data_IF_883904051630
#
_entry.id   IF_883904051630
#
_cell.length_a   1.000
_cell.length_b   1.000
_cell.length_c   1.000
_cell.angle_alpha   90.00
_cell.angle_beta   90.00
_cell.angle_gamma   90.00
#
_symmetry.space_group_name_H-M   'P 1'
#
loop_
_entity.id
_entity.type
_entity.pdbx_description
1 polymer ?
#
# COMPACT_ATOMS: atom_id res chain seq x y z
N UNK A 1 -1.32 22.78 -41.30
CA UNK A 1 -2.58 23.41 -40.49
C UNK A 1 -2.03 23.67 -39.34
N UNK A 2 -2.04 24.54 -38.61
CA UNK A 2 -1.25 25.24 -37.41
C UNK A 2 -2.18 24.76 -36.35
N UNK A 3 -2.20 23.98 -35.12
CA UNK A 3 -2.45 23.86 -33.88
C UNK A 3 -3.32 25.33 -33.34
N UNK A 4 -2.98 26.01 -33.40
CA UNK A 4 -3.36 27.53 -32.96
C UNK A 4 -4.59 28.14 -33.40
N UNK A 5 -4.69 27.58 -35.14
CA UNK A 5 -5.69 27.73 -35.66
C UNK A 5 -7.53 27.17 -35.32
N UNK A 6 -6.93 25.54 -34.33
CA UNK A 6 -8.05 25.16 -34.10
C UNK A 6 -9.02 25.66 -33.38
N UNK A 7 -10.74 25.85 -33.42
CA UNK A 7 -11.32 26.29 -32.35
C UNK A 7 -11.08 25.65 -31.78
N UNK A 8 -11.63 26.74 -30.10
CA UNK A 8 -11.30 25.89 -28.50
C UNK A 8 -12.14 24.71 -28.30
N UNK A 9 -13.14 24.64 -29.10
CA UNK A 9 -13.96 23.14 -28.77
C UNK A 9 -13.40 21.96 -29.10
N UNK A 10 -12.81 22.17 -30.48
CA UNK A 10 -12.38 21.05 -31.18
C UNK A 10 -10.68 20.50 -30.42
N UNK A 11 -10.25 21.80 -30.04
CA UNK A 11 -8.82 21.66 -28.96
C UNK A 11 -9.34 21.07 -27.70
N UNK A 12 -10.65 21.60 -26.95
CA UNK A 12 -10.68 20.61 -25.86
C UNK A 12 -11.11 18.98 -26.03
N UNK A 13 -11.85 19.17 -26.84
CA UNK A 13 -11.83 17.56 -27.67
C UNK A 13 -10.67 17.15 -27.60
N UNK A 14 -9.72 17.16 -28.16
CA UNK A 14 -8.45 16.59 -28.89
C UNK A 14 -7.69 16.03 -27.52
N UNK A 15 -7.29 17.45 -26.38
CA UNK A 15 -7.01 17.46 -25.42
C UNK A 15 -7.76 16.61 -24.26
N UNK A 16 -9.33 16.47 -23.92
CA UNK A 16 -9.38 15.12 -23.56
C UNK A 16 -9.17 13.95 -24.24
N UNK A 17 -9.02 13.96 -25.10
CA UNK A 17 -8.78 12.71 -26.16
C UNK A 17 -7.34 12.13 -25.56
N UNK A 18 -6.58 13.13 -26.11
CA UNK A 18 -5.11 12.78 -25.40
C UNK A 18 -4.78 12.86 -23.87
N UNK A 19 -5.72 12.54 -23.11
CA UNK A 19 -5.13 12.56 -21.71
C UNK A 19 -4.79 11.12 -21.32
N UNK A 20 -3.41 11.07 -21.10
CA UNK A 20 -3.15 9.71 -20.75
C UNK A 20 -3.91 8.82 -19.75
N UNK A 21 -3.88 7.77 -20.53
CA UNK A 21 -4.79 6.41 -19.67
C UNK A 21 -4.37 6.62 -17.88
N UNK A 22 -5.08 5.92 -17.07
CA UNK A 22 -4.59 5.95 -15.55
C UNK A 22 -3.65 5.15 -15.35
N UNK A 23 -2.70 5.25 -14.73
CA UNK A 23 -1.42 4.46 -14.43
C UNK A 23 -1.62 3.70 -12.93
N UNK A 24 -1.45 2.48 -12.69
CA UNK A 24 -1.24 1.95 -11.52
C UNK A 24 -1.12 3.22 -10.30
N UNK A 25 -1.65 3.28 -8.91
CA UNK A 25 -0.83 4.04 -8.16
C UNK A 25 -1.22 3.50 -6.97
N UNK A 26 -0.38 3.74 -5.59
CA UNK A 26 -0.68 3.13 -4.37
C UNK A 26 -1.42 3.90 -3.42
N UNK A 27 -2.50 3.17 -2.74
CA UNK A 27 -3.16 3.79 -1.94
C UNK A 27 -2.91 2.86 -0.70
N UNK A 28 -2.32 4.41 0.46
CA UNK A 28 -2.37 4.33 1.33
C UNK A 28 -4.03 4.26 2.16
N UNK A 29 -3.50 3.46 3.13
CA UNK A 29 -5.21 3.28 4.01
C UNK A 29 -4.53 4.45 5.23
N UNK A 30 -6.02 5.58 5.16
CA UNK A 30 -6.02 6.43 5.69
C UNK A 30 -7.22 6.54 6.77
N UNK A 31 -7.20 6.97 8.00
CA UNK A 31 -5.91 7.49 8.49
C UNK A 31 -5.05 6.44 9.42
N UNK A 32 -3.78 6.53 9.36
CA UNK A 32 -2.70 6.11 9.66
C UNK A 32 -2.27 5.84 11.28
N UNK A 33 -3.11 6.42 12.05
CA UNK A 33 -2.80 6.46 13.18
C UNK A 33 -3.89 5.61 14.65
N UNK A 34 -3.58 4.76 15.61
CA UNK A 34 -4.31 3.99 16.29
C UNK A 34 -5.21 4.69 17.17
N UNK A 35 -5.45 5.86 17.22
CA UNK A 35 -6.91 6.11 18.13
C UNK A 35 -8.14 5.62 17.51
N UNK A 36 -8.72 4.86 18.38
CA UNK A 36 -10.01 3.66 18.49
C UNK A 36 -11.56 4.82 18.32
N UNK A 37 -11.04 5.78 17.88
CA UNK A 37 -12.35 6.47 17.40
C UNK A 37 -12.38 6.98 15.95
N UNK A 38 -11.60 6.62 14.87
CA UNK A 38 -11.57 6.79 13.41
C UNK A 38 -11.32 6.60 12.92
N UNK A 39 -12.76 5.94 12.61
CA UNK A 39 -13.36 5.02 10.95
C UNK A 39 -12.25 5.96 9.95
N UNK A 40 -11.98 4.65 8.97
CA UNK A 40 -11.75 4.63 7.39
C UNK A 40 -12.63 5.26 6.58
N UNK A 41 -12.59 6.35 6.35
CA UNK A 41 -13.45 7.21 5.24
C UNK A 41 -13.76 6.75 3.48
N UNK A 42 -14.61 6.40 2.99
CA UNK A 42 -14.92 5.85 1.60
C UNK A 42 -15.16 7.64 0.97
N UNK A 43 -14.80 7.64 -0.37
CA UNK A 43 -14.08 6.48 -1.11
C UNK A 43 -12.78 6.83 -0.58
N UNK A 44 -11.96 5.72 -0.76
CA UNK A 44 -10.20 5.70 -0.44
C UNK A 44 -9.51 6.08 -1.87
N UNK A 45 -8.80 6.98 -1.59
CA UNK A 45 -8.50 8.05 -2.49
C UNK A 45 -6.93 7.82 -3.36
N UNK A 46 -6.40 8.05 -4.26
CA UNK A 46 -5.30 7.84 -4.61
C UNK A 46 -4.90 9.11 -5.63
N UNK A 47 -3.68 9.69 -4.86
CA UNK A 47 -2.65 10.50 -5.55
C UNK A 47 -1.97 9.85 -6.77
N UNK A 48 -2.24 10.61 -8.26
CA UNK A 48 -2.10 10.08 -9.34
C UNK A 48 -0.75 11.25 -9.84
N UNK A 49 -0.16 11.02 -10.71
CA UNK A 49 1.22 11.57 -11.26
C UNK A 49 0.23 12.70 -12.04
N UNK A 50 1.25 14.09 -11.98
CA UNK A 50 0.74 15.23 -13.09
C UNK A 50 0.31 14.53 -14.58
N UNK A 51 -0.66 14.99 -14.90
CA UNK A 51 -0.64 14.42 -16.53
C UNK A 51 0.29 15.26 -17.38
N UNK A 52 0.92 14.27 -18.36
CA UNK A 52 2.17 15.36 -19.26
C UNK A 52 2.07 16.13 -19.60
N UNK A 53 0.50 16.44 -20.09
CA UNK A 53 -0.12 17.19 -21.21
C UNK A 53 0.21 18.90 -20.15
N UNK A 54 0.19 19.02 -18.98
CA UNK A 54 0.27 19.93 -18.36
C UNK A 54 1.72 20.63 -18.45
N UNK A 55 2.99 19.84 -18.89
CA UNK A 55 4.19 20.42 -19.35
C UNK A 55 4.00 21.03 -20.89
N UNK A 56 3.71 20.74 -21.97
CA UNK A 56 3.38 21.45 -23.23
C UNK A 56 3.29 22.71 -23.40
N UNK A 57 2.03 23.26 -22.77
CA UNK A 57 1.86 25.13 -23.51
C UNK A 57 0.76 24.93 -21.62
N UNK A 58 0.67 26.69 -21.92
CA UNK A 58 -0.79 26.95 -20.74
C UNK A 58 -1.31 26.99 -21.32
N UNK A 59 -2.08 26.76 -22.51
CA UNK A 59 -3.63 26.32 -22.75
C UNK A 59 -4.10 25.22 -22.26
N UNK A 60 -2.96 23.98 -22.19
CA UNK A 60 -3.05 22.53 -22.02
C UNK A 60 -3.32 22.89 -20.22
N UNK A 61 -2.47 23.68 -19.70
CA UNK A 61 -2.16 23.40 -17.81
C UNK A 61 -3.79 24.05 -17.32
N UNK A 62 -4.43 25.19 -18.45
CA UNK A 62 -5.56 25.70 -18.06
C UNK A 62 -7.26 24.77 -18.62
N UNK A 63 -6.88 24.04 -19.61
CA UNK A 63 -7.68 23.20 -19.82
C UNK A 63 -7.87 21.79 -18.09
N UNK A 64 -6.73 21.58 -18.23
CA UNK A 64 -6.31 20.66 -16.94
C UNK A 64 -6.68 20.83 -15.71
N UNK A 65 -6.53 22.20 -15.42
CA UNK A 65 -6.94 23.28 -14.11
C UNK A 65 -8.37 23.36 -13.69
N UNK A 66 -8.97 22.74 -15.04
CA UNK A 66 -10.81 22.89 -14.93
C UNK A 66 -11.28 21.44 -15.15
N UNK A 67 -11.57 21.09 -13.88
CA UNK A 67 -12.09 19.59 -13.30
C UNK A 67 -13.64 19.24 -14.18
N UNK A 68 -13.98 20.47 -14.59
CA UNK A 68 -15.26 20.45 -15.34
C UNK A 68 -15.44 19.75 -17.02
N UNK A 69 -13.81 20.23 -17.18
CA UNK A 69 -13.57 19.97 -18.40
C UNK A 69 -12.90 18.82 -18.78
N UNK A 70 -11.65 18.90 -18.25
CA UNK A 70 -10.38 17.61 -18.20
C UNK A 70 -10.98 16.17 -17.26
N UNK A 71 -12.08 16.46 -16.14
CA UNK A 71 -12.41 15.63 -15.51
C UNK A 71 -11.17 15.21 -14.10
N UNK A 72 -9.88 15.88 -13.94
CA UNK A 72 -8.75 15.71 -13.30
C UNK A 72 -9.20 16.79 -11.79
N UNK A 73 -9.63 16.12 -10.85
CA UNK A 73 -9.45 16.46 -9.76
C UNK A 73 -7.98 16.84 -8.72
N UNK A 74 -8.17 18.01 -8.09
CA UNK A 74 -7.14 18.35 -7.21
C UNK A 74 -7.25 19.06 -6.10
N UNK A 75 -6.31 18.75 -4.92
CA UNK A 75 -6.38 18.29 -3.90
C UNK A 75 -5.28 19.30 -3.17
N UNK A 76 -5.47 20.05 -2.07
CA UNK A 76 -4.24 20.90 -1.77
C UNK A 76 -3.07 20.19 -0.77
N UNK A 77 -2.02 20.31 -1.13
CA UNK A 77 -0.77 19.85 -0.52
C UNK A 77 0.22 20.61 -0.12
N UNK A 78 0.54 20.42 1.56
CA UNK A 78 1.62 21.69 2.26
C UNK A 78 2.82 20.61 1.44
N UNK A 79 3.11 19.70 1.37
CA UNK A 79 4.63 18.49 1.68
C UNK A 79 4.52 19.15 -0.17
N UNK A 80 3.86 19.13 -0.87
CA UNK A 80 4.35 19.22 -2.08
C UNK A 80 4.39 20.90 -2.67
N UNK A 81 3.71 21.97 -1.83
CA UNK A 81 3.88 23.50 -2.05
C UNK A 81 2.52 23.62 -2.82
N UNK A 82 1.52 22.62 -3.92
CA UNK A 82 0.87 22.91 -4.78
C UNK A 82 -0.42 21.92 -4.83
N UNK A 83 -1.19 22.39 -5.95
CA UNK A 83 -2.34 21.31 -5.63
C UNK A 83 -1.99 20.03 -6.23
N UNK A 84 -2.15 18.60 -5.69
CA UNK A 84 -1.56 17.53 -6.24
C UNK A 84 -2.88 16.78 -6.91
N UNK A 85 -2.80 16.09 -8.20
CA UNK A 85 -3.85 15.78 -8.58
C UNK A 85 -4.23 14.22 -7.85
N UNK A 86 -5.46 14.01 -7.65
CA UNK A 86 -5.73 12.69 -7.27
C UNK A 86 -7.22 11.80 -7.72
N UNK A 87 -7.67 11.13 -7.57
CA UNK A 87 -8.67 10.03 -7.92
C UNK A 87 -9.50 9.35 -6.89
N UNK A 88 -10.29 8.67 -7.37
CA UNK A 88 -11.16 7.28 -6.06
C UNK A 88 -9.99 6.27 -6.82
N UNK A 89 -9.97 5.57 -5.83
CA UNK A 89 -9.18 4.27 -5.77
C UNK A 89 -9.88 3.51 -6.61
N UNK A 90 -9.32 2.47 -7.41
CA UNK A 90 -10.02 1.27 -8.53
C UNK A 90 -9.53 0.38 -8.10
N UNK A 91 -9.69 -0.60 -7.61
CA UNK A 91 -9.00 -1.88 -7.09
C UNK A 91 -8.46 -2.60 -8.34
N UNK A 92 -9.16 -2.46 -9.86
CA UNK A 92 -8.59 -3.20 -11.03
C UNK A 92 -7.12 -2.83 -11.28
N UNK A 93 -6.65 -1.35 -11.11
CA UNK A 93 -5.84 -1.30 -11.57
C UNK A 93 -4.72 -0.30 -10.22
N UNK A 94 -5.51 -0.26 -9.12
CA UNK A 94 -4.53 0.97 -7.87
C UNK A 94 -4.23 -0.68 -7.05
N UNK A 95 -2.89 -0.08 -6.39
CA UNK A 95 -2.70 -1.30 -5.36
C UNK A 95 -2.72 -0.45 -3.94
N UNK A 96 -3.51 -1.46 -3.03
CA UNK A 96 -3.91 -0.93 -1.60
C UNK A 96 -2.68 -1.50 -1.05
N UNK A 97 -1.79 -0.66 -0.29
CA UNK A 97 -1.18 -0.53 0.63
C UNK A 97 -1.06 -0.76 2.37
N UNK A 98 -1.15 -2.09 2.62
CA UNK A 98 -1.14 -1.94 4.26
C UNK A 98 0.19 -2.23 4.96
N UNK A 99 0.48 -1.66 5.97
CA UNK A 99 1.62 -1.78 7.00
C UNK A 99 1.55 -1.88 8.14
N UNK A 100 2.68 -1.53 9.18
CA UNK A 100 2.24 -1.35 10.70
C UNK A 100 1.33 -0.81 11.06
N UNK A 101 1.14 0.68 10.51
CA UNK A 101 0.59 2.07 11.09
C UNK A 101 -0.91 1.47 10.53
N UNK A 102 -1.20 0.66 9.80
CA UNK A 102 -2.94 1.14 9.39
C UNK A 102 -3.20 -0.39 9.24
N UNK A 103 -2.12 -1.67 9.35
CA UNK A 103 -3.26 -2.72 9.46
C UNK A 103 -4.00 -3.33 9.74
N UNK A 104 -4.04 -3.03 11.16
CA UNK A 104 -4.97 -3.27 12.35
C UNK A 104 -6.77 -2.24 11.94
N UNK A 105 -6.44 -1.32 10.44
CA UNK A 105 -7.69 -0.55 10.48
C UNK A 105 -8.70 -1.39 9.33
N UNK A 106 -7.36 -1.90 8.30
CA UNK A 106 -7.41 -2.52 7.57
C UNK A 106 -8.10 -3.79 7.41
N UNK A 107 -7.82 -4.70 8.34
CA UNK A 107 -8.64 -5.79 9.45
C UNK A 107 -9.78 -5.54 9.94
N UNK A 108 -9.92 -4.14 10.87
CA UNK A 108 -11.17 -3.43 11.02
C UNK A 108 -12.31 -3.63 10.40
N UNK A 109 -11.69 -2.78 8.83
CA UNK A 109 -12.79 -2.91 7.89
C UNK A 109 -13.23 -4.38 7.51
N UNK A 110 -12.98 -5.35 8.07
CA UNK A 110 -13.67 -6.56 7.36
C UNK A 110 -14.74 -6.74 8.18
N UNK A 111 -15.03 -6.18 8.53
CA UNK A 111 -16.32 -6.15 10.34
C UNK A 111 -16.13 -7.69 11.06
N UNK A 112 -15.04 -7.58 10.94
CA UNK A 112 -14.92 -9.61 11.85
C UNK A 112 -14.90 -9.31 13.15
N UNK A 113 -14.83 -8.43 13.81
CA UNK A 113 -15.23 -8.54 15.71
C UNK A 113 -15.33 -7.78 15.93
N UNK A 114 -15.65 -6.58 15.66
CA UNK A 114 -16.35 -5.43 16.33
C UNK A 114 -17.67 -4.45 16.20
N UNK A 115 -17.72 -4.47 14.88
CA UNK A 115 -18.70 -3.24 14.50
C UNK A 115 -18.89 -3.98 13.02
N UNK A 116 -20.32 -4.24 12.54
CA UNK A 116 -21.02 -4.89 10.91
C UNK A 116 -21.08 -3.77 10.61
N UNK A 117 -21.21 -2.22 11.33
CA UNK A 117 -21.43 -0.90 9.99
C UNK A 117 -20.18 -0.71 9.59
N UNK A 118 -18.71 -1.16 9.87
CA UNK A 118 -17.47 -0.57 8.92
C UNK A 118 -17.49 -1.86 7.76
N UNK A 119 -17.48 -2.17 6.64
CA UNK A 119 -17.32 -2.56 5.84
C UNK A 119 -17.27 -1.41 4.63
N UNK A 120 -15.90 -1.75 4.63
CA UNK A 120 -15.02 -1.13 3.51
C UNK A 120 -15.73 -1.62 1.77
N UNK A 121 -16.35 -1.36 1.26
CA UNK A 121 -17.42 -2.09 -0.24
C UNK A 121 -15.28 -1.89 -0.90
N UNK A 122 -14.84 -1.13 -0.92
CA UNK A 122 -13.70 -1.11 -1.51
C UNK A 122 -12.95 -2.52 -1.72
N UNK A 123 -12.76 -2.91 -0.51
CA UNK A 123 -11.68 -4.11 -0.09
C UNK A 123 -12.03 -5.43 -0.98
N UNK A 124 -13.17 -5.48 -0.82
CA UNK A 124 -13.63 -6.87 -2.19
C UNK A 124 -13.27 -6.66 -3.71
N UNK A 125 -13.15 -5.01 -3.69
CA UNK A 125 -12.69 -4.74 -5.26
C UNK A 125 -11.29 -4.87 -5.61
N UNK A 126 -10.29 -5.25 -4.29
CA UNK A 126 -8.97 -5.49 -4.44
C UNK A 126 -8.31 -6.00 -4.86
N UNK A 127 -7.18 -6.10 -6.28
CA UNK A 127 -7.05 -7.07 -6.93
C UNK A 127 -5.35 -6.84 -6.57
N UNK A 128 -4.72 -6.06 -6.58
CA UNK A 128 -3.25 -5.80 -5.94
C UNK A 128 -3.20 -5.41 -4.50
N UNK A 129 -2.38 -6.09 -3.67
CA UNK A 129 -2.11 -5.91 -2.15
C UNK A 129 -0.84 -5.62 -2.12
N UNK A 130 -0.20 -4.67 -1.40
CA UNK A 130 1.26 -4.52 -0.82
C UNK A 130 1.16 -4.36 0.68
N UNK A 131 1.66 -5.52 1.18
CA UNK A 131 1.87 -5.69 2.46
C UNK A 131 3.26 -5.50 2.87
N UNK A 132 3.73 -4.69 4.19
CA UNK A 132 4.66 -4.36 4.64
C UNK A 132 5.47 -6.08 4.98
N UNK A 133 6.84 -6.16 5.21
CA UNK A 133 7.09 -7.61 5.64
C UNK A 133 6.82 -7.72 6.75
N UNK A 134 7.18 -6.92 7.74
CA UNK A 134 6.90 -7.14 9.33
C UNK A 134 5.22 -7.75 9.72
N UNK A 135 4.69 -7.12 8.95
CA UNK A 135 3.33 -7.84 9.07
C UNK A 135 2.66 -8.90 7.81
N UNK A 136 3.29 -9.14 6.91
CA UNK A 136 3.71 -9.91 6.30
C UNK A 136 4.11 -11.57 7.30
N UNK A 137 4.88 -11.28 7.91
CA UNK A 137 5.87 -12.33 8.81
C UNK A 137 5.38 -12.57 9.45
N UNK A 138 4.80 -11.32 10.64
CA UNK A 138 4.01 -11.48 12.20
C UNK A 138 2.28 -11.75 11.83
N UNK A 139 1.94 -11.11 11.10
CA UNK A 139 0.30 -11.11 10.91
C UNK A 139 -0.23 -12.30 10.64
N UNK A 140 0.23 -13.40 10.87
CA UNK A 140 -0.17 -14.61 10.60
C UNK A 140 -1.19 -14.45 10.46
N UNK A 141 -1.90 -14.60 11.36
CA UNK A 141 -3.44 -14.96 12.16
C UNK A 141 -4.49 -13.67 11.13
N UNK A 142 -4.22 -12.60 11.22
CA UNK A 142 -5.42 -11.68 10.44
C UNK A 142 -4.85 -11.57 8.80
N UNK A 143 -4.12 -12.04 8.39
CA UNK A 143 -3.70 -11.43 7.05
C UNK A 143 -4.21 -12.48 5.90
N UNK A 144 -4.78 -14.15 6.26
CA UNK A 144 -5.64 -14.82 5.50
C UNK A 144 -7.00 -14.60 5.62
N UNK A 145 -7.43 -13.60 6.45
CA UNK A 145 -8.80 -12.45 6.91
C UNK A 145 -8.90 -11.93 5.73
N UNK A 146 -7.79 -10.81 5.75
CA UNK A 146 -8.02 -9.82 4.94
C UNK A 146 -8.02 -9.97 3.59
N UNK A 147 -6.76 -10.92 3.47
CA UNK A 147 -6.67 -11.94 1.70
C UNK A 147 -7.69 -12.71 1.45
N UNK A 148 -8.33 -13.67 2.08
CA UNK A 148 -9.84 -14.46 1.63
C UNK A 148 -11.26 -13.86 2.11
N UNK A 149 -11.28 -13.04 2.74
CA UNK A 149 -12.16 -12.66 3.35
C UNK A 149 -12.77 -11.29 3.21
N UNK A 150 -11.26 -10.38 2.98
CA UNK A 150 -11.62 -8.69 2.70
C UNK A 150 -11.61 -8.64 0.98
N UNK A 151 -10.86 -9.69 0.64
CA UNK A 151 -10.38 -9.38 -0.69
C UNK A 151 -10.46 -10.42 -1.61
N UNK A 152 -11.82 -10.75 -2.09
CA UNK A 152 -12.27 -12.13 -2.64
C UNK A 152 -11.45 -11.78 -4.03
N UNK A 153 -11.02 -11.20 -4.48
CA UNK A 153 -10.47 -10.80 -5.94
C UNK A 153 -9.23 -10.22 -5.64
N UNK A 154 -8.60 -10.67 -4.63
CA UNK A 154 -7.21 -10.06 -5.05
C UNK A 154 -6.51 -11.55 -5.85
N UNK A 155 -5.39 -10.73 -6.73
CA UNK A 155 -4.62 -12.27 -7.96
C UNK A 155 -3.15 -11.55 -7.32
N UNK A 156 -2.65 -10.62 -6.87
CA UNK A 156 -1.28 -10.04 -6.38
C UNK A 156 -0.99 -9.16 -5.18
N UNK A 157 -0.08 -10.07 -4.28
CA UNK A 157 0.40 -9.70 -3.38
C UNK A 157 1.93 -9.05 -3.37
N UNK A 158 2.10 -7.83 -3.27
CA UNK A 158 3.70 -7.26 -3.29
C UNK A 158 3.95 -6.93 -2.07
N UNK A 159 4.96 -8.07 -1.46
CA UNK A 159 5.60 -7.61 -0.28
C UNK A 159 6.81 -6.58 -0.13
N UNK A 160 6.50 -5.60 0.84
CA UNK A 160 7.05 -4.10 0.47
C UNK A 160 8.30 -4.28 1.65
N UNK A 161 10.09 -3.74 1.25
CA UNK A 161 10.94 -3.42 2.18
C UNK A 161 11.07 -2.09 1.84
N UNK A 162 11.63 -1.67 3.01
CA UNK A 162 12.57 -0.24 3.28
C UNK A 162 13.24 0.26 2.17
N UNK A 163 14.10 -0.66 1.98
CA UNK A 163 15.23 -0.85 0.78
C UNK A 163 14.95 -2.17 -0.22
N UNK A 164 16.08 -1.80 -0.85
CA UNK A 164 16.57 -3.29 -1.60
C UNK A 164 17.70 -3.99 -0.92
N UNK A 165 18.69 -2.88 -0.02
CA UNK A 165 19.86 -3.09 1.00
C UNK A 165 19.67 -3.41 2.05
N UNK A 166 18.82 -3.66 2.89
CA UNK A 166 18.72 -3.50 4.30
C UNK A 166 18.13 -5.03 4.67
N UNK A 167 17.97 -4.92 6.00
CA UNK A 167 17.65 -6.10 6.85
C UNK A 167 16.43 -6.40 6.66
N UNK A 168 15.65 -7.37 6.36
CA UNK A 168 14.70 -7.63 6.51
C UNK A 168 13.43 -7.47 7.62
N UNK A 169 14.16 -6.70 8.51
CA UNK A 169 13.25 -6.89 10.08
C UNK A 169 12.99 -5.08 10.47
N UNK A 170 13.14 -4.47 9.80
CA UNK A 170 13.66 -2.70 9.79
C UNK A 170 11.64 -2.28 9.77
N UNK A 171 10.79 -2.15 10.43
CA UNK A 171 9.57 -1.28 10.06
C UNK A 171 9.88 0.20 9.94
N UNK A 172 9.10 0.53 9.09
CA UNK A 172 9.12 1.89 8.33
C UNK A 172 7.87 2.76 8.17
N UNK A 173 7.72 4.11 8.12
CA UNK A 173 6.67 4.43 7.90
C UNK A 173 6.52 4.68 6.46
N UNK A 174 5.47 4.48 6.28
CA UNK A 174 4.99 4.56 4.69
C UNK A 174 5.35 5.90 4.00
N UNK A 175 5.60 6.10 2.94
CA UNK A 175 5.50 8.04 2.78
C UNK A 175 4.93 8.84 2.16
N UNK A 176 4.89 9.67 3.00
CA UNK A 176 4.18 10.81 3.02
C UNK A 176 3.69 11.24 1.61
N UNK A 177 4.67 11.33 0.90
CA UNK A 177 4.62 12.01 -1.02
C UNK A 177 4.08 10.50 -1.92
N UNK A 178 3.77 10.99 -2.81
CA UNK A 178 3.03 9.94 -3.94
C UNK A 178 4.61 8.64 -4.34
N UNK A 179 4.81 7.80 -4.14
CA UNK A 179 5.68 7.06 -4.50
C UNK A 179 5.41 5.79 -5.25
N UNK A 180 6.54 5.51 -6.22
CA UNK A 180 5.57 3.82 -7.22
C UNK A 180 6.16 2.69 -6.54
N UNK A 181 5.60 1.41 -6.42
CA UNK A 181 6.55 0.51 -6.39
C UNK A 181 7.24 -0.10 -7.07
N UNK A 182 8.65 -0.17 -6.36
CA UNK A 182 9.65 -0.83 -7.80
C UNK A 182 9.63 -2.34 -7.65
N UNK A 183 9.41 -3.26 -8.01
CA UNK A 183 10.13 -4.70 -7.94
C UNK A 183 11.47 -4.86 -7.56
N UNK A 184 12.28 -5.53 -6.64
CA UNK A 184 13.47 -5.85 -5.89
C UNK A 184 13.67 -6.90 -6.74
N UNK A 185 15.14 -6.63 -7.85
CA UNK A 185 15.28 -7.71 -9.07
C UNK A 185 15.97 -8.64 -7.71
N UNK A 186 17.08 -8.56 -7.38
CA UNK A 186 18.07 -9.15 -6.51
C UNK A 186 17.35 -9.69 -5.67
N UNK A 187 16.12 -10.14 -5.45
CA UNK A 187 15.34 -10.37 -3.90
C UNK A 187 16.02 -11.30 -3.11
N UNK A 188 16.60 -12.82 -3.80
CA UNK A 188 17.35 -13.74 -3.52
C UNK A 188 18.69 -13.04 -2.29
N UNK A 189 18.96 -11.68 -2.72
CA UNK A 189 20.48 -10.79 -2.06
C UNK A 189 19.80 -10.47 -1.35
N UNK A 190 18.41 -10.51 -0.62
CA UNK A 190 17.77 -9.41 0.87
C UNK A 190 18.33 -10.29 1.75
N UNK A 191 19.68 -9.89 2.48
CA UNK A 191 20.44 -10.21 3.67
C UNK A 191 19.56 -10.63 4.59
N UNK A 192 19.19 -11.78 4.84
CA UNK A 192 18.32 -12.48 6.18
C UNK A 192 19.58 -12.18 7.29
N UNK A 193 20.95 -11.19 7.49
CA UNK A 193 21.78 -11.40 7.61
C UNK A 193 21.04 -11.08 9.56
N UNK A 194 21.06 -12.56 10.29
CA UNK A 194 21.13 -12.63 11.58
C UNK A 194 21.56 -14.28 11.39
N UNK A 195 22.90 -14.24 11.25
CA UNK A 195 23.35 -15.72 12.12
C UNK A 195 23.09 -15.56 13.70
N UNK A 196 21.88 -15.32 13.82
CA UNK A 196 21.53 -15.55 15.28
C UNK A 196 21.12 -17.12 15.28
N UNK A 197 21.95 -17.58 14.84
CA UNK A 197 21.62 -19.60 14.97
C UNK A 197 20.99 -19.89 14.18
N UNK A 198 21.02 -21.18 14.06
CA UNK A 198 20.13 -22.05 13.27
C UNK A 198 18.42 -22.32 13.96
N UNK A 199 18.22 -20.98 14.35
CA UNK A 199 17.01 -21.00 15.22
C UNK A 199 16.61 -19.93 14.70
N UNK A 200 16.61 -19.31 13.94
CA UNK A 200 15.92 -18.12 13.87
C UNK A 200 15.31 -17.85 12.20
N UNK A 201 15.30 -18.77 11.46
CA UNK A 201 14.24 -19.68 10.82
C UNK A 201 12.77 -19.88 11.35
N UNK A 202 12.28 -19.63 11.75
CA UNK A 202 10.87 -20.05 12.63
C UNK A 202 10.21 -20.63 11.93
N UNK A 203 10.41 -22.28 11.60
CA UNK A 203 9.82 -22.86 11.83
C UNK A 203 9.12 -22.29 13.26
N UNK A 204 8.01 -21.63 13.55
CA UNK A 204 7.29 -21.74 15.17
C UNK A 204 7.08 -23.30 15.18
N UNK A 205 7.89 -24.01 15.58
CA UNK A 205 8.12 -24.84 16.56
C UNK A 205 8.58 -24.95 18.22
N UNK A 206 6.99 -24.37 18.59
CA UNK A 206 6.80 -24.16 19.74
C UNK A 206 6.51 -25.92 20.71
N UNK A 207 7.95 -26.49 21.48
CA UNK A 207 8.26 -27.21 22.44
C UNK A 207 7.20 -27.42 23.35
N UNK A 208 6.00 -28.02 23.07
CA UNK A 208 5.27 -27.66 24.03
C UNK A 208 5.52 -28.72 25.26
N UNK A 209 5.79 -28.84 26.35
CA UNK A 209 5.27 -29.66 27.39
C UNK A 209 3.82 -30.14 26.88
N UNK A 210 3.76 -32.11 27.30
CA UNK A 210 2.07 -32.00 27.23
C UNK A 210 1.46 -31.92 27.91
N UNK A 211 0.08 -30.74 27.08
CA UNK A 211 -1.17 -31.22 28.05
C UNK A 211 -1.89 -29.58 27.79
N UNK A 212 -1.55 -29.06 27.12
CA UNK A 212 -2.17 -27.77 27.22
C UNK A 212 -2.79 -27.26 25.44
N UNK A 213 -3.89 -27.30 24.72
CA UNK A 213 -3.94 -26.32 23.79
C UNK A 213 -3.14 -24.69 23.56
N UNK A 214 -2.86 -24.12 22.84
CA UNK A 214 -1.53 -22.88 23.14
C UNK A 214 -2.38 -22.18 21.97
N UNK A 215 -2.12 -20.81 22.31
CA UNK A 215 -2.87 -19.76 21.03
C UNK A 215 -2.33 -20.82 20.01
N UNK A 216 -1.58 -20.80 19.60
CA UNK A 216 -0.82 -21.53 18.40
C UNK A 216 -0.92 -23.05 17.97
N UNK A 217 -2.01 -23.57 18.73
CA UNK A 217 -2.73 -24.93 18.63
C UNK A 217 -4.28 -24.07 17.66
N UNK A 218 -4.42 -23.20 17.82
CA UNK A 218 -5.85 -22.24 17.46
C UNK A 218 -4.67 -21.75 15.92
N UNK A 219 -4.23 -21.18 16.08
CA UNK A 219 -3.16 -20.36 14.78
C UNK A 219 -3.26 -21.20 13.78
N UNK A 220 -3.97 -20.85 12.41
CA UNK A 220 -4.16 -22.22 11.42
C UNK A 220 -3.51 -21.99 10.25
N UNK A 221 -1.82 -21.87 10.33
CA UNK A 221 -1.27 -21.91 9.17
C UNK A 221 0.21 -21.50 10.09
N UNK A 222 1.38 -21.75 9.10
CA UNK A 222 2.87 -21.97 9.28
C UNK A 222 3.47 -21.27 7.93
N UNK A 223 3.91 -19.60 8.11
CA UNK A 223 4.79 -19.21 6.84
C UNK A 223 5.79 -20.26 6.81
N UNK A 224 5.82 -21.20 5.88
CA UNK A 224 7.31 -21.40 5.72
C UNK A 224 7.61 -20.84 4.55
N UNK A 225 8.90 -20.01 4.51
CA UNK A 225 9.38 -19.09 4.20
C UNK A 225 10.44 -19.37 2.74
N UNK A 226 10.14 -20.01 2.61
CA UNK A 226 11.15 -19.93 0.83
C UNK A 226 10.53 -19.19 -0.28
N UNK A 227 10.90 -17.77 -0.11
CA UNK A 227 10.37 -16.86 -0.97
C UNK A 227 11.43 -17.25 -2.45
N UNK A 228 12.43 -18.24 -2.33
CA UNK A 228 13.04 -19.12 -3.82
C UNK A 228 12.28 -19.81 -4.26
N UNK A 229 10.85 -20.58 -3.62
CA UNK A 229 10.37 -21.36 -4.22
C UNK A 229 8.92 -20.97 -4.63
N UNK A 230 8.68 -19.68 -4.46
CA UNK A 230 6.89 -19.28 -5.13
C UNK A 230 5.78 -20.31 -4.04
N UNK A 231 6.27 -21.37 -3.32
CA UNK A 231 5.67 -21.95 -2.46
C UNK A 231 4.79 -21.96 -1.17
N UNK A 232 3.76 -21.83 -0.92
CA UNK A 232 3.15 -21.24 0.57
C UNK A 232 2.46 -22.73 0.61
N UNK A 233 3.01 -23.65 1.85
CA UNK A 233 2.21 -24.79 2.21
C UNK A 233 1.40 -24.32 3.08
N UNK A 234 0.59 -25.10 3.26
CA UNK A 234 -1.25 -24.52 3.85
C UNK A 234 -1.54 -25.62 4.69
N UNK A 235 -0.73 -25.68 6.00
CA UNK A 235 -1.32 -26.80 7.02
C UNK A 235 -2.71 -26.27 7.73
N UNK A 236 -4.05 -26.55 7.14
CA UNK A 236 -5.08 -26.07 7.98
C UNK A 236 -6.16 -27.30 7.79
N UNK A 237 -6.95 -27.59 8.79
CA UNK A 237 -7.72 -28.41 9.25
C UNK A 237 -8.98 -27.60 8.49
N UNK A 238 -9.60 -26.33 8.24
CA UNK A 238 -11.00 -25.60 8.17
C UNK A 238 -10.15 -24.92 6.83
N UNK A 239 -10.64 -25.80 5.18
CA UNK A 239 -10.49 -25.34 4.12
C UNK A 239 -11.77 -24.84 3.48
N UNK A 240 -12.48 -24.94 4.75
CA UNK A 240 -13.99 -24.24 3.99
C UNK A 240 -14.01 -22.43 3.84
N UNK A 241 -13.42 -22.15 4.07
CA UNK A 241 -13.09 -20.13 4.48
C UNK A 241 -12.78 -19.85 3.73
N UNK A 242 -11.61 -20.77 2.71
CA UNK A 242 -10.56 -19.80 1.77
C UNK A 242 -11.46 -20.30 0.28
N UNK A 243 -11.39 -18.54 -0.14
CA UNK A 243 -12.87 -18.18 -1.36
C UNK A 243 -12.24 -17.33 -2.00
N UNK A 244 -12.82 -17.02 -3.08
CA UNK A 244 -12.19 -15.90 -3.60
C UNK A 244 -10.88 -16.14 -4.80
N UNK A 245 -10.57 -15.57 -5.67
CA UNK A 245 -9.10 -15.37 -6.79
C UNK A 245 -8.01 -16.04 -6.34
N UNK A 246 -7.96 -15.98 -4.94
CA UNK A 246 -6.78 -16.08 -4.18
C UNK A 246 -6.53 -17.56 -3.81
N UNK A 247 -7.55 -18.44 -3.97
CA UNK A 247 -7.68 -19.61 -3.51
C UNK A 247 -8.17 -20.90 -4.86
N UNK A 248 -7.07 -21.55 -5.13
CA UNK A 248 -7.75 -23.26 -6.17
C UNK A 248 -8.31 -24.31 -5.05
N UNK A 249 -9.48 -24.30 -5.15
CA UNK A 249 -9.99 -25.56 -4.46
C UNK A 249 -9.85 -26.68 -5.22
N UNK A 250 -9.84 -26.80 -6.53
CA UNK A 250 -8.94 -28.24 -7.11
C UNK A 250 -8.01 -28.69 -6.47
N UNK A 251 -6.72 -27.61 -6.45
CA UNK A 251 -5.30 -28.05 -5.96
C UNK A 251 -5.53 -28.24 -4.49
N UNK A 252 -6.12 -27.44 -4.29
CA UNK A 252 -5.93 -26.69 -2.47
C UNK A 252 -4.64 -26.10 -2.36
N UNK A 253 -4.82 -25.31 -3.04
CA UNK A 253 -3.42 -24.22 -3.05
C UNK A 253 -3.69 -22.99 -3.66
N UNK A 254 -2.55 -21.57 -2.92
CA UNK A 254 -2.75 -20.65 -3.16
C UNK A 254 -2.57 -20.19 -4.50
N UNK A 255 -2.97 -19.13 -5.34
CA UNK A 255 -2.84 -18.82 -6.55
C UNK A 255 -3.15 -17.06 -6.70
N UNK A 256 -1.75 -16.72 -5.84
CA UNK A 256 -1.52 -15.07 -6.26
C UNK A 256 -0.48 -15.60 -6.39
N UNK A 257 0.16 -13.92 -7.07
CA UNK A 257 1.46 -13.72 -7.84
C UNK A 257 1.98 -12.89 -6.66
N UNK A 258 3.30 -13.24 -6.78
CA UNK A 258 4.36 -12.54 -5.80
C UNK A 258 5.45 -11.92 -5.94
N UNK A 259 5.69 -10.75 -4.98
CA UNK A 259 6.77 -9.95 -5.66
C UNK A 259 7.11 -9.31 -4.65
N UNK A 260 8.62 -8.98 -4.21
CA UNK A 260 9.50 -8.27 -3.66
C UNK A 260 9.53 -6.70 -3.69
N UNK A 261 9.09 -5.85 -3.74
CA UNK A 261 9.00 -4.31 -3.90
C UNK A 261 9.70 -3.35 -2.78
N UNK A 262 10.26 -2.41 -3.56
CA UNK A 262 10.31 -1.22 -2.15
C UNK A 262 9.63 0.10 -3.16
N UNK A 263 9.14 0.92 -1.93
CA UNK A 263 8.69 2.79 -2.61
C UNK A 263 9.69 3.16 -3.02
N UNK A 264 9.60 3.86 -4.35
CA UNK A 264 10.63 4.86 -4.78
C UNK A 264 9.86 5.97 -5.13
N UNK A 265 10.45 7.10 -5.42
CA UNK A 265 10.30 8.55 -5.69
C UNK A 265 11.22 9.28 -6.85
N UNK A 266 10.65 10.28 -7.50
CA UNK A 266 11.42 10.76 -8.21
C UNK A 266 12.10 12.09 -7.91
N UNK A 267 13.75 12.41 -7.71
CA UNK A 267 14.58 13.27 -7.18
C UNK A 267 15.27 13.92 -8.14
N UNK A 268 15.28 14.81 -8.49
CA UNK A 268 16.34 15.68 -9.43
C UNK A 268 17.13 16.52 -8.01
N UNK A 269 18.42 16.55 -8.27
CA UNK A 269 19.83 16.75 -7.95
C UNK A 269 19.92 18.05 -7.87
N UNK A 270 20.98 18.96 -7.14
CA UNK A 270 21.39 20.04 -7.77
C UNK A 270 21.78 20.52 -9.22
N UNK A 271 22.74 19.48 -9.30
CA UNK A 271 23.25 19.68 -11.08
C UNK A 271 22.11 18.91 -12.22
N UNK A 272 20.87 19.27 -11.62
CA UNK A 272 19.41 18.77 -13.18
C UNK A 272 19.12 17.60 -12.96
N UNK A 273 20.01 16.45 -12.55
CA UNK A 273 20.41 14.60 -12.42
C UNK A 273 18.77 14.46 -12.25
N UNK A 274 18.18 13.62 -13.20
CA UNK A 274 16.72 13.08 -12.41
C UNK A 274 17.10 11.30 -12.40
N UNK A 275 16.74 11.11 -11.10
CA UNK A 275 16.73 9.66 -10.45
C UNK A 275 15.73 9.40 -9.66
N UNK A 276 15.65 7.93 -9.61
CA UNK A 276 14.74 7.20 -8.94
C UNK A 276 15.53 6.80 -7.81
N UNK A 277 14.87 7.30 -6.87
CA UNK A 277 15.26 6.49 -4.85
C UNK A 277 14.37 5.71 -4.48
N UNK A 278 15.22 5.08 -3.69
CA UNK A 278 14.39 4.49 -2.65
C UNK A 278 13.38 5.19 -1.45
N UNK A 279 12.20 5.64 -1.28
CA UNK A 279 11.72 6.33 -0.13
C UNK A 279 11.69 6.11 0.94
N UNK A 280 12.03 4.86 1.95
CA UNK A 280 12.23 4.56 3.06
C UNK A 280 12.88 4.16 3.72
N UNK A 281 14.14 4.39 3.01
CA UNK A 281 15.89 3.88 3.27
C UNK A 281 16.03 5.10 4.69
N UNK A 282 15.94 6.13 4.32
CA UNK A 282 15.70 7.38 5.69
C UNK A 282 14.30 7.41 6.54
N UNK A 283 13.32 6.29 6.63
CA UNK A 283 12.33 6.32 7.60
C UNK A 283 11.87 4.95 8.26
N UNK A 284 13.00 4.79 9.05
CA UNK A 284 13.13 3.87 9.57
C UNK A 284 12.82 4.08 10.82
N UNK A 285 11.65 2.97 11.60
CA UNK A 285 11.42 3.20 13.17
C UNK A 285 12.24 2.38 13.76
N UNK A 286 13.73 3.18 14.59
CA UNK A 286 13.73 2.72 15.53
C UNK A 286 13.01 2.11 16.80
N UNK A 287 13.19 0.28 16.66
CA UNK A 287 12.69 -0.42 17.61
C UNK A 287 13.82 -0.39 18.55
N UNK A 288 13.56 0.68 19.17
CA UNK A 288 14.34 0.69 20.70
C UNK A 288 13.13 -0.24 22.04
N UNK A 289 13.91 -0.75 22.94
CA UNK A 289 13.25 -1.68 23.80
C UNK A 289 12.44 -0.65 25.16
N UNK A 290 12.32 1.28 25.06
CA UNK A 290 11.67 1.88 25.63
C UNK A 290 11.38 2.99 25.05
N UNK A 291 11.59 3.26 23.78
CA UNK A 291 11.05 4.16 22.65
C UNK A 291 10.47 3.61 20.93
N UNK A 292 9.15 3.27 21.24
CA UNK A 292 8.31 3.31 20.70
C UNK A 292 8.20 5.35 19.61
N UNK A 293 9.27 5.27 18.90
CA UNK A 293 8.77 6.39 17.86
C UNK A 293 6.80 6.84 17.86
N UNK A 294 6.85 7.65 18.80
CA UNK A 294 5.04 7.64 18.31
C UNK A 294 4.84 8.58 16.77
N UNK A 295 4.11 7.43 16.65
CA UNK A 295 3.76 8.30 14.97
C UNK A 295 2.92 9.67 15.40
N UNK A 296 3.28 10.50 14.23
CA UNK A 296 3.28 11.86 14.35
C UNK A 296 1.80 11.88 14.68
N UNK A 297 1.49 13.10 16.21
CA UNK A 297 0.02 13.39 16.38
C UNK A 297 -0.98 13.62 15.32
N UNK A 298 -2.20 12.92 15.15
CA UNK A 298 -3.37 13.40 14.46
C UNK A 298 -3.38 14.55 14.61
N UNK A 299 -3.80 15.85 13.56
CA UNK A 299 -4.20 16.77 14.00
C UNK A 299 -5.12 16.50 14.19
N UNK A 300 -5.36 17.85 15.33
CA UNK A 300 -7.36 17.88 15.96
C UNK A 300 -8.43 18.43 15.39
N UNK A 301 -8.31 19.03 14.27
CA UNK A 301 -9.47 18.84 13.20
C UNK A 301 -8.91 18.26 11.52
N UNK A 302 -9.75 16.99 11.16
CA UNK A 302 -9.41 16.24 10.16
C UNK A 302 -10.32 17.02 9.25
N UNK A 303 -9.49 17.19 8.23
CA UNK A 303 -9.75 17.74 6.54
C UNK A 303 -10.40 16.95 5.99
N UNK A 304 -11.34 17.60 5.29
CA UNK A 304 -12.15 16.36 3.61
C UNK A 304 -11.19 15.98 2.96
N UNK A 305 -10.49 14.88 2.85
CA UNK A 305 -9.36 14.66 1.48
C UNK A 305 -10.13 14.55 0.41
N UNK A 306 -10.88 15.10 -0.17
CA UNK A 306 -10.86 15.57 -1.20
C UNK A 306 -10.94 17.11 -1.43
N UNK A 307 -10.38 17.74 -0.22
CA UNK A 307 -9.67 18.99 -0.05
C UNK A 307 -8.79 19.29 0.20
N UNK A 308 -7.97 17.76 0.91
CA UNK A 308 -6.83 18.30 1.72
C UNK A 308 -5.65 16.61 1.54
N UNK A 309 -4.42 16.95 1.04
CA UNK A 309 -3.96 15.79 1.07
C UNK A 309 -3.63 15.50 2.40
N UNK A 310 -4.45 13.57 2.68
CA UNK A 310 -4.26 13.57 4.54
C UNK A 310 -2.95 13.20 4.90
N UNK A 311 -2.05 12.85 3.92
CA UNK A 311 -0.47 12.33 4.35
C UNK A 311 0.33 13.56 4.95
N UNK A 312 0.21 14.61 4.50
CA UNK A 312 0.41 15.84 4.54
C UNK A 312 0.25 16.45 5.86
N UNK A 313 -0.17 15.79 6.81
CA UNK A 313 -0.58 16.14 8.52
C UNK A 313 0.50 15.91 9.11
N UNK A 314 1.23 14.98 8.26
CA UNK A 314 2.42 15.01 9.28
C UNK A 314 3.87 15.88 9.40
N UNK A 315 3.08 17.72 9.76
CA UNK A 315 4.10 18.36 9.80
C UNK A 315 4.86 18.48 11.26
N UNK A 316 4.73 17.22 12.21
CA UNK A 316 5.39 17.39 13.16
C UNK A 316 6.72 16.53 13.28
N UNK A 317 7.47 16.45 12.11
CA UNK A 317 8.96 16.05 12.19
C UNK A 317 9.70 17.15 12.23
N UNK A 318 9.67 18.35 12.66
CA UNK A 318 11.07 19.16 12.81
C UNK A 318 11.22 19.34 13.85
#
# INVERSE_FOLDING_TARGET
MRFASIPLELKQVIWKLALPYDEPEVCIIWPLNQDDFDQVVEPLLVDTAFPKLMHVCQEWRDFIFCPSLSGVKFRASSQAGCNVPYRPFRGDIDILYTGRDNFEKAVQCLGIDWDPRVKLSTLAKVRHLAVEWPIWRWSAYWLPELIFRGSPNLQKVSVVFPSSNRAIWEAFQAPARRCKLRRIEDADNLTTEDEAGPGAMGSIQSQTDEGGETAEDRMPFTWQDEMDRHEMDFDHHRTDWFTGSAWDKESESLCLEYEAVAFIHFKRSENGQETWVEACEDRLLVIGDDQEQQAPPIPSQRREPEQWRVNDDDDYLY
#
